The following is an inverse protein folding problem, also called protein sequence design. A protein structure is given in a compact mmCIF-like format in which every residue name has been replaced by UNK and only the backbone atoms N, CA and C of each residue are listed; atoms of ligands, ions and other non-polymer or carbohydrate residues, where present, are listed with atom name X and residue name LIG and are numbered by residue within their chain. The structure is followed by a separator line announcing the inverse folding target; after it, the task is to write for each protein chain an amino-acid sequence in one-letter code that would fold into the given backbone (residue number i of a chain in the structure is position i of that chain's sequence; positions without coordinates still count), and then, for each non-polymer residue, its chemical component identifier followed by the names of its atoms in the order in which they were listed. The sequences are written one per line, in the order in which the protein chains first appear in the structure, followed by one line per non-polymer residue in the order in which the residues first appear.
data_IF_887347255817
#
_entry.id   IF_887347255817
#
_cell.length_a   1.000
_cell.length_b   1.000
_cell.length_c   1.000
_cell.angle_alpha   90.00
_cell.angle_beta   90.00
_cell.angle_gamma   90.00
#
_symmetry.space_group_name_H-M   'P 1'
#
loop_
_entity.id
_entity.type
_entity.pdbx_description
1 polymer ?
#
# COMPACT_ATOMS: atom_id res chain seq x y z
N UNK A 1 21.92 -8.89 -16.16
CA UNK A 1 20.80 -9.41 -16.05
C UNK A 1 20.72 -11.14 -16.04
N UNK A 2 20.77 -12.16 -15.66
CA UNK A 2 20.64 -13.57 -16.47
C UNK A 2 19.91 -13.97 -17.33
N UNK A 3 19.99 -14.75 -18.44
CA UNK A 3 19.38 -15.11 -19.38
C UNK A 3 17.68 -15.56 -19.04
N UNK A 4 16.95 -14.63 -18.91
CA UNK A 4 16.00 -14.99 -18.46
C UNK A 4 15.03 -15.17 -19.18
N UNK A 5 13.85 -16.90 -19.49
CA UNK A 5 12.71 -17.27 -20.18
C UNK A 5 12.22 -16.31 -20.45
N UNK A 6 11.12 -15.91 -21.91
CA UNK A 6 10.86 -14.71 -22.29
C UNK A 6 9.50 -14.42 -21.81
N UNK A 7 8.86 -15.38 -20.99
CA UNK A 7 8.40 -15.05 -20.14
C UNK A 7 7.87 -14.76 -18.95
N UNK A 8 9.11 -15.18 -18.29
CA UNK A 8 9.96 -14.74 -16.67
C UNK A 8 9.94 -12.99 -16.67
N UNK A 9 10.50 -12.75 -18.34
CA UNK A 9 11.36 -11.30 -18.32
C UNK A 9 9.28 -10.97 -18.42
N UNK A 10 8.83 -10.89 -19.20
CA UNK A 10 7.27 -10.52 -19.02
C UNK A 10 6.70 -10.75 -17.66
N UNK A 11 6.95 -11.60 -16.83
CA UNK A 11 6.36 -11.42 -15.57
C UNK A 11 6.96 -10.45 -14.74
N UNK A 12 8.59 -10.42 -14.76
CA UNK A 12 9.38 -9.20 -14.11
C UNK A 12 9.11 -7.99 -14.39
N UNK A 13 8.68 -7.21 -15.80
CA UNK A 13 8.05 -6.05 -15.93
C UNK A 13 7.08 -5.67 -16.00
N UNK A 14 5.72 -7.05 -15.57
CA UNK A 14 4.51 -6.78 -15.02
C UNK A 14 4.57 -6.76 -13.73
N UNK A 15 5.72 -7.07 -13.08
CA UNK A 15 6.02 -7.23 -11.51
C UNK A 15 6.58 -5.79 -11.11
N UNK A 16 7.01 -4.84 -11.96
CA UNK A 16 7.85 -3.56 -11.44
C UNK A 16 6.56 -2.50 -12.19
N UNK A 17 5.66 -2.86 -13.35
CA UNK A 17 4.71 -2.08 -13.82
C UNK A 17 3.41 -1.93 -12.41
N UNK A 18 3.83 -3.31 -12.01
CA UNK A 18 2.68 -3.15 -10.39
C UNK A 18 2.86 -1.89 -10.09
N UNK A 19 4.25 -2.64 -9.29
CA UNK A 19 4.64 -1.46 -8.26
C UNK A 19 4.54 -0.32 -8.53
N UNK A 20 5.42 0.55 -9.90
CA UNK A 20 5.12 1.78 -10.59
C UNK A 20 3.71 2.24 -9.96
N UNK A 21 2.30 1.31 -10.40
CA UNK A 21 1.08 1.93 -10.07
C UNK A 21 0.99 1.73 -8.81
N UNK A 22 1.25 0.68 -8.28
CA UNK A 22 0.90 0.95 -6.74
C UNK A 22 2.08 2.50 -6.20
N UNK A 23 2.96 2.56 -6.37
CA UNK A 23 3.47 3.78 -5.87
C UNK A 23 2.60 5.26 -6.39
N UNK A 24 2.32 5.17 -7.76
CA UNK A 24 1.22 5.80 -8.68
C UNK A 24 0.27 6.31 -7.38
N UNK A 25 -0.72 4.70 -7.35
CA UNK A 25 -2.35 4.50 -7.13
C UNK A 25 -1.82 5.59 -5.25
N UNK A 26 -0.50 4.83 -4.57
CA UNK A 26 -0.51 5.17 -3.38
C UNK A 26 0.05 6.25 -2.95
N UNK A 27 0.73 6.97 -3.76
CA UNK A 27 1.61 8.11 -3.73
C UNK A 27 0.72 9.43 -2.57
N UNK A 28 -0.73 9.07 -2.49
CA UNK A 28 -1.66 10.18 -1.95
C UNK A 28 -1.38 9.83 -0.50
N UNK A 29 -1.04 7.94 0.03
CA UNK A 29 -1.26 7.88 1.50
C UNK A 29 0.46 8.56 2.07
N UNK A 30 1.40 8.79 1.56
CA UNK A 30 2.04 9.74 1.97
C UNK A 30 2.07 11.41 1.85
N UNK A 31 1.42 11.99 0.81
CA UNK A 31 0.96 13.49 0.50
C UNK A 31 0.08 13.93 0.87
N UNK A 32 -1.16 13.05 1.21
CA UNK A 32 -2.42 13.88 1.00
C UNK A 32 -2.77 14.81 2.15
N UNK A 33 -2.12 14.70 3.17
CA UNK A 33 -2.11 15.38 4.35
C UNK A 33 -1.38 16.24 4.77
N UNK A 34 0.00 16.13 4.11
CA UNK A 34 1.26 17.58 3.73
C UNK A 34 0.72 18.53 3.12
N UNK A 35 0.02 17.77 1.83
CA UNK A 35 -0.52 18.69 0.44
C UNK A 35 -1.81 19.83 0.97
N UNK A 36 -2.84 18.86 1.71
CA UNK A 36 -3.71 19.62 1.90
C UNK A 36 -3.83 20.13 3.27
N UNK A 37 -3.22 20.27 4.13
CA UNK A 37 -2.69 21.07 5.06
C UNK A 37 -2.04 22.27 4.94
N UNK A 38 -1.32 22.82 3.14
CA UNK A 38 -0.59 23.46 2.72
C UNK A 38 0.96 23.88 3.29
N UNK A 39 0.89 22.73 4.08
CA UNK A 39 2.65 22.68 4.89
C UNK A 39 3.73 22.76 3.54
N UNK A 40 3.38 22.35 2.72
CA UNK A 40 4.80 21.82 1.34
C UNK A 40 3.48 22.32 0.13
N UNK A 41 4.46 22.53 -0.84
CA UNK A 41 3.98 22.47 -1.98
C UNK A 41 3.74 20.94 -2.49
N UNK A 42 3.07 20.90 -3.74
CA UNK A 42 2.59 19.66 -3.90
C UNK A 42 3.87 18.98 -4.99
N UNK A 43 4.26 19.60 -5.80
CA UNK A 43 5.80 19.07 -6.12
C UNK A 43 6.45 18.57 -5.27
N UNK A 44 7.08 19.39 -4.08
CA UNK A 44 7.93 18.98 -3.40
C UNK A 44 7.79 17.69 -2.58
N UNK A 45 6.20 17.86 -2.14
CA UNK A 45 5.89 16.54 -1.74
C UNK A 45 6.06 14.89 -2.21
N UNK A 46 5.30 14.79 -3.54
CA UNK A 46 5.70 14.05 -4.61
C UNK A 46 7.05 13.75 -4.58
N UNK A 47 7.94 14.67 -4.90
CA UNK A 47 9.28 14.19 -5.49
C UNK A 47 10.26 13.70 -3.95
N UNK A 48 10.10 14.30 -2.66
CA UNK A 48 10.63 13.78 -1.55
C UNK A 48 10.32 12.44 -0.97
N UNK A 49 8.52 12.29 -1.28
CA UNK A 49 7.76 11.00 -1.43
C UNK A 49 8.66 10.04 -1.44
N UNK A 50 8.78 10.16 -3.15
CA UNK A 50 9.32 9.56 -4.35
C UNK A 50 10.68 8.70 -3.69
N UNK A 51 11.61 10.08 -3.17
CA UNK A 51 13.16 9.69 -2.26
C UNK A 51 13.05 8.88 -1.22
N UNK A 52 11.87 8.96 -0.62
CA UNK A 52 12.07 8.60 1.13
C UNK A 52 11.45 6.83 0.85
N UNK A 53 10.21 6.81 -0.32
CA UNK A 53 9.58 5.37 -0.60
C UNK A 53 10.85 4.27 -1.08
N UNK A 54 12.39 5.23 -2.19
CA UNK A 54 13.20 4.28 -2.52
C UNK A 54 14.04 3.81 -1.06
N UNK A 55 14.08 4.78 -0.29
CA UNK A 55 14.83 4.49 1.00
C UNK A 55 14.32 3.59 1.74
N UNK A 56 13.49 4.00 1.87
CA UNK A 56 12.34 2.86 2.53
C UNK A 56 12.49 1.39 2.07
N UNK A 57 12.40 1.18 0.80
CA UNK A 57 12.20 -0.05 -0.09
C UNK A 57 13.46 -1.30 0.57
N UNK A 58 14.87 -0.03 0.68
CA UNK A 58 15.56 -1.11 1.44
C UNK A 58 15.91 -1.48 2.85
N UNK A 59 14.87 -1.00 3.54
CA UNK A 59 14.60 -1.19 5.30
C UNK A 59 14.77 -2.96 5.11
N UNK A 60 13.63 -3.50 4.83
CA UNK A 60 13.25 -4.84 4.90
C UNK A 60 12.75 -6.22 3.69
N UNK A 61 12.88 -7.15 3.91
CA UNK A 61 12.20 -7.82 2.88
C UNK A 61 11.53 -9.00 4.09
N UNK A 62 10.97 -9.09 4.84
CA UNK A 62 10.17 -9.85 5.56
C UNK A 62 8.64 -9.83 4.89
N UNK A 63 7.96 -8.59 4.41
CA UNK A 63 6.85 -9.09 4.07
C UNK A 63 7.02 -9.61 2.50
N UNK A 64 8.43 -9.01 1.96
CA UNK A 64 8.65 -9.96 0.49
C UNK A 64 8.32 -11.20 0.64
N UNK A 65 9.19 -11.95 1.87
CA UNK A 65 8.96 -13.47 2.19
C UNK A 65 7.87 -13.99 2.46
N UNK A 66 6.77 -13.28 2.81
CA UNK A 66 5.24 -13.50 3.00
C UNK A 66 4.94 -13.69 1.75
N UNK A 67 4.70 -12.58 0.77
CA UNK A 67 4.37 -12.52 -0.31
C UNK A 67 4.52 -13.65 -1.22
N UNK A 68 5.87 -13.41 -1.11
CA UNK A 68 6.12 -14.69 -2.18
C UNK A 68 6.32 -16.24 -2.10
N UNK A 69 6.54 -16.47 -0.42
CA UNK A 69 6.53 -17.78 0.18
C UNK A 69 5.01 -18.77 0.80
N UNK A 70 4.11 -17.67 1.14
CA UNK A 70 3.40 -17.54 2.49
C UNK A 70 2.19 -17.37 1.84
N UNK A 71 1.67 -17.27 0.51
CA UNK A 71 -0.10 -16.70 0.17
C UNK A 71 -0.34 -18.48 -0.83
N UNK A 72 0.98 -18.43 -1.73
CA UNK A 72 0.43 -19.68 -2.35
C UNK A 72 1.30 -20.35 -2.10
N UNK A 73 1.41 -21.80 -2.61
CA UNK A 73 2.38 -22.84 -3.00
C UNK A 73 3.16 -22.88 -3.76
N UNK A 74 4.36 -22.73 -4.04
CA UNK A 74 5.50 -22.35 -4.99
C UNK A 74 5.62 -23.53 -5.78
N UNK A 75 5.02 -24.49 -5.40
CA UNK A 75 4.89 -25.33 -6.17
C UNK A 75 3.83 -25.76 -7.36
N UNK A 76 2.75 -25.23 -6.99
CA UNK A 76 1.81 -24.96 -8.13
C UNK A 76 1.54 -23.64 -9.07
N UNK A 77 2.58 -22.99 -8.58
CA UNK A 77 2.67 -21.38 -9.11
C UNK A 77 3.24 -21.60 -10.96
N UNK A 78 2.61 -21.35 -11.77
CA UNK A 78 3.50 -21.17 -13.19
C UNK A 78 3.20 -19.59 -13.72
N UNK A 79 3.94 -19.00 -14.73
CA UNK A 79 4.62 -17.73 -14.82
C UNK A 79 3.38 -17.08 -15.33
N UNK A 80 2.42 -17.87 -15.84
CA UNK A 80 1.07 -17.41 -16.52
C UNK A 80 0.35 -16.72 -15.10
N UNK A 81 0.00 -17.99 -14.11
CA UNK A 81 -0.57 -17.59 -13.35
C UNK A 81 -0.20 -16.31 -12.24
N UNK A 82 0.96 -16.24 -12.29
CA UNK A 82 1.94 -14.79 -11.96
C UNK A 82 1.44 -13.57 -12.63
N UNK A 83 1.64 -14.02 -14.18
CA UNK A 83 1.49 -12.84 -15.24
C UNK A 83 -0.09 -12.10 -14.97
N UNK A 84 -1.02 -13.26 -14.88
CA UNK A 84 -2.17 -12.94 -14.94
C UNK A 84 -2.54 -12.33 -13.57
N UNK A 85 -2.00 -12.30 -12.29
CA UNK A 85 -2.06 -12.03 -10.93
C UNK A 85 -2.24 -10.75 -11.09
N UNK A 86 -1.04 -10.52 -11.44
CA UNK A 86 -0.22 -8.66 -11.91
C UNK A 86 -1.02 -8.10 -12.44
N UNK A 87 -1.51 -8.68 -14.00
CA UNK A 87 -2.38 -7.86 -14.73
C UNK A 87 -3.78 -7.18 -14.12
N UNK A 88 -4.26 -8.87 -13.50
CA UNK A 88 -5.35 -7.84 -12.81
C UNK A 88 -4.87 -6.95 -11.53
N UNK A 89 -4.32 -7.19 -11.08
CA UNK A 89 -3.92 -6.15 -9.92
C UNK A 89 -3.73 -4.74 -10.46
N UNK A 90 -2.67 -4.51 -11.17
CA UNK A 90 -2.74 -3.39 -12.17
C UNK A 90 -4.22 -2.60 -12.97
N UNK A 91 -5.04 -3.72 -13.38
CA UNK A 91 -6.14 -3.00 -13.69
C UNK A 91 -7.07 -2.49 -12.93
N UNK A 92 -7.32 -3.17 -11.92
CA UNK A 92 -7.82 -2.93 -10.24
C UNK A 92 -6.97 -1.78 -10.15
N UNK A 93 -6.15 -1.75 -9.98
CA UNK A 93 -5.40 -0.06 -9.53
C UNK A 93 -6.12 0.93 -10.29
N UNK A 94 -5.61 0.91 -11.76
CA UNK A 94 -5.96 1.62 -12.58
C UNK A 94 -7.22 2.57 -12.43
N UNK A 95 -8.22 1.72 -12.65
CA UNK A 95 -9.76 1.54 -12.52
C UNK A 95 -9.96 2.37 -11.21
N UNK A 96 -9.27 2.10 -10.24
CA UNK A 96 -9.75 2.76 -9.07
C UNK A 96 -9.05 4.03 -9.02
N UNK A 97 -7.91 4.14 -9.48
CA UNK A 97 -7.22 5.86 -9.34
C UNK A 97 -8.15 6.69 -10.39
N UNK A 98 -8.72 6.26 -11.67
CA UNK A 98 -9.25 6.80 -12.53
C UNK A 98 -10.86 7.59 -11.71
N UNK A 99 -10.97 6.72 -10.75
CA UNK A 99 -12.47 7.08 -10.23
C UNK A 99 -12.11 8.12 -9.01
N UNK A 100 -10.86 7.60 -8.41
CA UNK A 100 -10.38 8.69 -7.15
C UNK A 100 -11.00 8.27 -6.16
N UNK A 101 -10.85 6.69 -6.12
CA UNK A 101 -11.03 5.89 -4.84
C UNK A 101 -9.91 5.26 -3.83
N UNK A 102 -9.64 5.90 -2.98
CA UNK A 102 -8.42 5.53 -2.07
C UNK A 102 -9.03 3.87 -1.58
N UNK A 103 -8.32 3.00 -2.68
CA UNK A 103 -8.27 1.48 -2.31
C UNK A 103 -7.03 0.89 -2.30
N UNK A 104 -7.13 -0.36 -1.88
CA UNK A 104 -5.78 -1.11 -1.25
C UNK A 104 -5.21 -1.91 -2.19
N UNK A 105 -4.06 -1.30 -3.07
CA UNK A 105 -3.05 -2.06 -3.62
C UNK A 105 -2.44 -3.42 -3.17
N UNK A 106 -2.54 -3.42 -2.26
CA UNK A 106 -2.27 -4.95 -1.14
C UNK A 106 -3.27 -5.77 -1.14
N UNK A 107 -4.57 -5.53 -1.39
CA UNK A 107 -5.86 -6.24 -1.57
C UNK A 107 -5.90 -6.51 -2.81
N UNK A 108 -5.70 -5.49 -4.21
CA UNK A 108 -6.07 -6.17 -5.19
C UNK A 108 -4.48 -7.17 -5.73
N UNK A 109 -3.47 -6.86 -5.02
CA UNK A 109 -2.29 -7.74 -5.32
C UNK A 109 -2.61 -9.17 -4.89
N UNK A 110 -3.39 -9.26 -3.42
CA UNK A 110 -3.56 -10.86 -2.83
C UNK A 110 -4.97 -11.06 -3.37
N UNK A 111 -5.51 -10.20 -3.59
CA UNK A 111 -7.04 -10.84 -4.47
C UNK A 111 -6.93 -11.55 -5.55
N UNK A 112 -5.67 -10.82 -6.30
CA UNK A 112 -5.56 -11.42 -7.77
C UNK A 112 -5.01 -12.62 -7.88
N UNK A 113 -3.62 -12.67 -6.99
CA UNK A 113 -2.99 -14.17 -6.87
C UNK A 113 -3.90 -15.20 -6.55
N UNK A 114 -4.98 -15.06 -5.32
CA UNK A 114 -5.83 -15.98 -4.97
C UNK A 114 -6.58 -16.05 -5.89
N UNK A 115 -6.88 -15.96 -6.65
CA UNK A 115 -8.04 -15.85 -7.57
C UNK A 115 -7.46 -16.25 -9.01
N UNK A 116 -6.17 -15.71 -9.44
CA UNK A 116 -5.58 -16.46 -10.83
C UNK A 116 -5.37 -18.21 -10.29
N UNK A 117 -4.63 -18.19 -8.80
CA UNK A 117 -4.27 -19.31 -8.15
C UNK A 117 -5.48 -20.57 -7.91
N UNK A 118 -6.32 -19.79 -7.55
CA UNK A 118 -7.31 -21.06 -7.56
C UNK A 118 -7.95 -21.32 -8.66
N UNK A 119 -8.42 -20.39 -9.78
CA UNK A 119 -8.19 -20.69 -10.80
C UNK A 119 -7.66 -21.82 -12.17
N UNK A 120 -6.14 -21.85 -11.66
CA UNK A 120 -5.53 -22.24 -11.97
C UNK A 120 -5.35 -23.90 -11.31
N UNK A 121 -5.62 -23.97 -9.95
CA UNK A 121 -5.31 -25.63 -9.33
C UNK A 121 -6.24 -25.70 -8.39
N UNK A 122 -7.73 -24.63 -7.92
CA UNK A 122 -7.86 -24.84 -6.70
C UNK A 122 -7.92 -24.31 -5.76
N UNK A 123 -8.31 -24.25 -4.45
CA UNK A 123 -8.08 -23.95 -3.13
C UNK A 123 -6.96 -24.99 -2.60
N UNK A 124 -6.46 -25.95 -3.22
CA UNK A 124 -5.36 -27.12 -2.60
C UNK A 124 -4.12 -25.53 -2.80
N UNK A 125 -4.27 -24.96 -4.13
CA UNK A 125 -2.69 -24.28 -4.39
C UNK A 125 -2.55 -23.15 -2.94
N UNK A 126 -3.72 -22.61 -2.21
CA UNK A 126 -3.60 -21.32 -1.52
C UNK A 126 -3.09 -22.00 -0.23
N UNK A 127 -1.80 -21.46 0.39
CA UNK A 127 -1.12 -21.90 1.50
C UNK A 127 -2.07 -21.19 2.75
N UNK A 128 -3.09 -21.47 3.49
CA UNK A 128 -3.79 -20.58 4.52
C UNK A 128 -3.38 -20.28 5.67
N UNK A 129 -2.78 -21.56 5.94
CA UNK A 129 -1.58 -21.02 7.54
C UNK A 129 -0.96 -19.56 6.80
N UNK A 130 -0.86 -19.04 5.60
CA UNK A 130 0.03 -17.53 5.73
C UNK A 130 -1.20 -16.40 5.17
N UNK A 131 -1.88 -17.34 4.58
CA UNK A 131 -3.01 -16.30 4.02
C UNK A 131 -3.92 -15.93 5.19
N UNK A 132 -4.46 -16.54 6.33
CA UNK A 132 -4.86 -16.11 7.79
C UNK A 132 -4.11 -15.07 7.92
N UNK A 133 -2.69 -15.18 8.49
CA UNK A 133 -2.43 -14.06 9.26
C UNK A 133 -2.29 -12.64 8.54
N UNK A 134 -2.29 -12.75 7.07
CA UNK A 134 -2.48 -12.00 6.08
C UNK A 134 -3.79 -10.87 6.59
N UNK A 135 -4.57 -11.61 5.96
CA UNK A 135 -6.04 -11.32 6.52
C UNK A 135 -6.58 -10.82 7.82
N UNK A 136 -6.40 -11.60 8.91
CA UNK A 136 -6.69 -11.01 9.66
C UNK A 136 -5.16 -9.27 10.12
N UNK A 137 -4.10 -9.28 9.81
CA UNK A 137 -3.48 -8.05 9.89
C UNK A 137 -4.32 -6.83 9.00
N UNK A 138 -4.67 -7.40 7.57
CA UNK A 138 -5.53 -6.20 6.55
C UNK A 138 -6.71 -5.84 7.40
N UNK A 139 -7.69 -7.08 8.18
CA UNK A 139 -8.43 -6.11 8.74
C UNK A 139 -8.35 -5.72 10.37
N UNK A 140 -7.53 -5.90 10.94
CA UNK A 140 -6.74 -5.38 12.44
C UNK A 140 -6.21 -3.99 11.99
N UNK A 141 -5.54 -3.51 10.94
CA UNK A 141 -4.82 -2.57 10.46
C UNK A 141 -5.59 -1.24 10.59
N UNK A 142 -6.84 -0.95 9.97
CA UNK A 142 -7.58 0.30 10.33
C UNK A 142 -8.00 0.15 11.49
N UNK A 143 -7.82 -0.89 11.89
CA UNK A 143 -8.78 -0.28 13.73
C UNK A 143 -7.53 -0.09 14.73
N UNK A 144 -6.42 -0.80 14.20
CA UNK A 144 -5.34 0.29 14.95
C UNK A 144 -5.28 1.55 14.22
N UNK A 145 -5.21 1.65 13.07
CA UNK A 145 -4.78 3.25 12.93
C UNK A 145 -5.62 4.21 13.27
N UNK A 146 -6.44 4.03 13.14
CA UNK A 146 -7.66 4.96 14.05
C UNK A 146 -7.48 4.54 15.30
N UNK A 147 -7.75 3.74 15.91
CA UNK A 147 -7.26 4.30 17.62
C UNK A 147 -5.75 5.14 17.66
N UNK A 148 -5.09 4.37 16.87
CA UNK A 148 -3.55 5.26 17.82
C UNK A 148 -4.08 6.87 17.19
N UNK A 149 -4.18 7.27 16.00
CA UNK A 149 -4.72 8.46 15.22
C UNK A 149 -5.37 9.39 16.15
N UNK A 150 -6.24 8.62 16.73
CA UNK A 150 -7.47 9.31 18.21
C UNK A 150 -6.76 9.49 19.32
N UNK A 151 -6.05 8.20 19.46
CA UNK A 151 -5.37 8.38 20.92
C UNK A 151 -3.99 9.40 20.94
N UNK A 152 -3.35 9.70 20.08
CA UNK A 152 -2.08 10.73 19.89
C UNK A 152 -2.77 11.73 19.62
N UNK A 153 -3.89 12.27 18.69
CA UNK A 153 -4.98 13.40 18.68
C UNK A 153 -4.95 13.97 20.15
N UNK A 154 -5.80 12.56 21.40
CA UNK A 154 -6.17 13.37 22.35
C UNK A 154 -5.20 13.46 23.23
N UNK A 155 -3.89 12.95 22.91
CA UNK A 155 -2.71 13.36 23.76
C UNK A 155 -2.20 14.26 23.69
N UNK A 156 -2.43 15.03 22.39
CA UNK A 156 -1.90 16.18 21.74
C UNK A 156 -2.47 17.25 22.40
N UNK A 157 -3.86 16.98 22.07
CA UNK A 157 -4.82 18.24 22.39
C UNK A 157 -5.09 18.34 24.28
N UNK A 158 -3.85 17.28 24.92
CA UNK A 158 -4.42 17.45 26.43
C UNK A 158 -2.56 18.33 26.83
N UNK A 159 -1.71 17.69 25.71
CA UNK A 159 -0.68 18.54 26.10
C UNK A 159 -0.65 19.57 26.26
N UNK A 160 -0.90 19.91 25.03
CA UNK A 160 -1.09 21.44 24.31
C UNK A 160 -2.30 22.19 24.51
N UNK A 161 -3.18 21.88 25.31
CA UNK A 161 -3.87 22.76 25.81
C UNK A 161 -4.14 23.52 26.44
N UNK A 162 -3.40 24.48 26.61
CA UNK A 162 -2.63 25.93 27.48
C UNK A 162 -1.64 26.80 26.47
N UNK A 163 -1.47 25.98 25.34
CA UNK A 163 -0.70 26.48 24.17
C UNK A 163 -1.55 27.10 23.16
N UNK A 164 -1.45 28.96 23.11
CA UNK A 164 -1.95 29.42 21.88
C UNK A 164 -1.80 29.01 20.43
N UNK A 165 -3.03 29.44 19.62
CA UNK A 165 -3.24 28.30 18.30
C UNK A 165 -2.23 29.05 17.56
N UNK A 166 -1.61 29.87 17.58
CA UNK A 166 -0.51 30.38 16.51
C UNK A 166 0.58 29.53 16.66
N UNK A 167 0.65 29.50 18.01
CA UNK A 167 2.18 28.54 18.71
C UNK A 167 2.41 27.45 18.30
N UNK A 168 0.72 26.97 18.52
CA UNK A 168 0.73 25.43 18.10
C UNK A 168 1.21 25.09 16.09
N UNK A 169 0.18 26.15 15.81
CA UNK A 169 0.39 25.24 14.58
C UNK A 169 1.62 26.24 13.44
N UNK A 170 2.43 26.79 14.26
CA UNK A 170 4.13 27.08 13.87
C UNK A 170 4.56 25.94 14.16
N UNK A 171 4.48 25.58 15.76
CA UNK A 171 5.39 23.70 15.73
C UNK A 171 4.67 23.15 14.93
N UNK A 172 3.94 22.38 14.50
CA UNK A 172 2.60 21.15 14.01
C UNK A 172 3.35 21.51 13.14
N UNK A 173 3.11 22.71 12.35
CA UNK A 173 3.77 23.14 10.51
C UNK A 173 5.36 22.15 10.20
N UNK A 174 6.40 22.48 11.36
CA UNK A 174 7.40 21.84 11.11
C UNK A 174 7.58 20.65 11.62
N UNK A 175 6.65 20.18 12.67
CA UNK A 175 6.77 18.37 13.11
C UNK A 175 6.12 17.54 12.22
N UNK A 176 4.69 18.44 11.39
CA UNK A 176 4.21 17.40 10.36
C UNK A 176 5.37 17.23 8.80
N UNK A 177 6.29 17.94 8.83
CA UNK A 177 6.82 17.94 8.14
C UNK A 177 8.04 16.47 8.49
N UNK A 178 8.24 16.34 9.74
CA UNK A 178 9.03 15.11 10.02
C UNK A 178 8.06 13.70 10.00
N UNK A 179 7.14 13.94 10.31
CA UNK A 179 5.73 12.76 9.96
C UNK A 179 5.81 12.81 8.67
N UNK A 180 5.61 13.38 7.90
CA UNK A 180 5.22 13.34 6.60
C UNK A 180 6.53 12.59 5.71
N UNK A 181 7.46 12.74 6.03
CA UNK A 181 8.78 11.87 5.77
C UNK A 181 8.96 10.55 6.90
N UNK A 182 8.73 10.62 7.41
CA UNK A 182 8.72 9.40 8.33
C UNK A 182 7.29 8.17 7.66
N UNK A 183 6.12 8.95 7.38
CA UNK A 183 5.09 8.59 6.45
C UNK A 183 5.42 7.87 4.92
N UNK A 184 6.18 8.69 4.25
CA UNK A 184 6.46 8.28 2.89
C UNK A 184 7.91 7.30 3.16
N UNK A 185 8.75 6.99 4.00
CA UNK A 185 9.82 6.08 4.71
C UNK A 185 9.04 4.46 4.77
N UNK A 186 8.20 4.99 5.83
CA UNK A 186 7.47 3.62 5.80
C UNK A 186 6.43 3.23 5.27
N UNK A 187 6.09 3.67 4.07
CA UNK A 187 5.03 3.57 3.04
C UNK A 187 5.89 2.48 2.03
N UNK A 188 7.51 3.33 1.91
CA UNK A 188 8.16 2.94 0.69
C UNK A 188 8.56 1.21 1.69
N UNK A 189 9.01 0.98 3.04
CA UNK A 189 9.07 -0.05 3.71
C UNK A 189 8.28 -1.28 4.03
N UNK A 190 7.09 -0.91 3.71
CA UNK A 190 5.86 -2.14 3.28
C UNK A 190 5.24 -2.42 1.63
N UNK A 191 5.12 -1.48 1.08
CA UNK A 191 4.59 -1.65 -0.27
C UNK A 191 5.52 -2.40 -1.50
N UNK A 192 6.74 -1.32 -1.64
CA UNK A 192 7.47 -2.08 -2.57
C UNK A 192 7.84 -3.44 -2.24
N UNK A 193 8.02 -4.25 -0.95
CA UNK A 193 8.16 -5.33 -0.69
C UNK A 193 7.28 -5.96 -1.48
N UNK A 194 5.88 -6.15 -1.58
CA UNK A 194 4.77 -6.43 -2.07
C UNK A 194 5.36 -7.37 -4.02
N UNK A 195 6.21 -6.38 -4.69
CA UNK A 195 6.43 -6.54 -5.70
C UNK A 195 7.75 -7.64 -5.56
N UNK A 196 8.27 -6.81 -4.85
CA UNK A 196 9.65 -7.85 -4.27
C UNK A 196 9.38 -9.29 -4.25
N UNK A 197 8.12 -9.60 -3.48
CA UNK A 197 7.92 -11.21 -3.27
C UNK A 197 7.62 -11.84 -4.63
N UNK A 198 6.64 -10.80 -5.33
CA UNK A 198 6.14 -11.45 -6.49
C UNK A 198 6.96 -12.14 -7.76
N UNK A 199 7.89 -11.13 -7.70
CA UNK A 199 9.34 -11.37 -8.43
C UNK A 199 10.11 -12.43 -8.21
N UNK A 200 10.44 -12.51 -6.80
CA UNK A 200 11.25 -13.49 -5.82
C UNK A 200 10.22 -14.97 -6.29
N UNK A 201 9.14 -15.00 -5.76
CA UNK A 201 7.98 -16.27 -6.09
C UNK A 201 8.71 -16.71 -7.73
N UNK A 202 8.17 -15.65 -8.69
CA UNK A 202 8.32 -15.35 -9.93
C UNK A 202 9.80 -16.79 -9.89
N UNK A 203 11.03 -16.03 -9.67
CA UNK A 203 12.11 -16.48 -10.28
C UNK A 203 12.71 -17.88 -9.19
N UNK A 204 11.85 -17.90 -8.35
CA UNK A 204 12.06 -19.27 -7.61
C UNK A 204 11.00 -20.65 -8.24
N UNK A 205 9.92 -19.86 -8.66
CA UNK A 205 8.85 -21.36 -9.21
C UNK A 205 9.70 -21.39 -10.46
N UNK A 206 10.41 -21.08 -11.43
CA UNK A 206 11.08 -20.52 -12.60
C UNK A 206 12.64 -21.27 -12.43
N UNK A 207 12.92 -21.75 -11.21
CA UNK A 207 14.53 -22.31 -10.50
C UNK A 207 15.48 -21.65 -11.26
N UNK A 208 15.31 -20.39 -10.95
CA UNK A 208 16.55 -19.07 -10.98
C UNK A 208 17.05 -19.05 -10.18
N UNK A 209 16.72 -19.18 -8.90
CA UNK A 209 16.93 -18.89 -7.50
C UNK A 209 16.86 -20.05 -6.49
N UNK A 210 17.60 -20.57 -5.85
CA UNK A 210 18.09 -21.20 -5.23
C UNK A 210 17.24 -21.37 -3.71
N UNK A 211 16.73 -20.34 -3.05
CA UNK A 211 15.78 -19.97 -1.84
C UNK A 211 14.79 -18.48 -2.38
N UNK A 212 14.19 -18.41 -1.30
CA UNK A 212 13.06 -17.50 -1.05
C UNK A 212 13.44 -15.82 -0.60
N UNK A 213 15.04 -15.83 -0.79
CA UNK A 213 16.05 -15.09 -0.90
C UNK A 213 15.51 -13.94 -1.96
N UNK A 214 15.67 -12.40 -0.88
CA UNK A 214 15.02 -11.24 -2.43
C UNK A 214 16.71 -10.75 -3.26
N UNK A 215 16.95 -11.00 -4.24
CA UNK A 215 17.52 -10.67 -4.84
C UNK A 215 17.98 -9.15 -4.60
N UNK A 216 19.61 -8.74 -4.73
CA UNK A 216 19.61 -7.15 -4.05
C UNK A 216 19.05 -6.13 -5.67
N UNK A 217 19.18 -6.78 -6.91
CA UNK A 217 18.85 -6.17 -8.02
C UNK A 217 17.11 -6.44 -8.59
N UNK A 218 16.10 -6.89 -7.46
CA UNK A 218 14.49 -6.36 -7.42
C UNK A 218 14.77 -5.89 -6.61
N UNK A 219 15.19 -5.60 -5.11
CA UNK A 219 15.11 -4.48 -4.65
C UNK A 219 15.09 -3.34 -5.03
N UNK A 220 16.49 -3.00 -5.77
CA UNK A 220 16.75 -1.83 -6.62
C UNK A 220 15.80 -1.68 -7.13
N UNK A 221 15.24 -2.62 -8.03
CA UNK A 221 14.45 -2.34 -9.48
C UNK A 221 13.37 -1.87 -8.92
N UNK A 222 12.62 -2.66 -8.24
CA UNK A 222 11.31 -2.29 -7.01
C UNK A 222 11.12 -0.91 -6.38
N UNK A 223 12.16 -0.57 -5.46
CA UNK A 223 12.86 0.61 -4.90
C UNK A 223 12.55 2.16 -6.14
N UNK A 224 12.84 1.78 -7.25
CA UNK A 224 13.18 2.38 -8.44
C UNK A 224 11.71 2.96 -8.80
N UNK A 225 10.86 1.62 -9.28
CA UNK A 225 9.49 1.61 -9.54
C UNK A 225 8.84 2.43 -8.85
N UNK A 226 8.87 1.94 -7.53
CA UNK A 226 7.83 2.70 -6.62
C UNK A 226 8.00 3.92 -6.56
N UNK A 227 9.36 4.37 -6.02
CA UNK A 227 9.74 5.94 -6.33
C UNK A 227 9.07 6.15 -7.32
N UNK A 228 9.18 6.17 -8.61
CA UNK A 228 9.03 6.93 -9.90
C UNK A 228 7.80 7.08 -9.89
N UNK A 229 6.62 5.69 -9.63
CA UNK A 229 5.37 5.71 -9.39
C UNK A 229 4.74 6.79 -8.43
N UNK A 230 5.14 7.06 -7.14
CA UNK A 230 5.58 8.13 -6.02
C UNK A 230 5.59 9.57 -6.98
N UNK A 231 6.25 9.45 -7.35
CA UNK A 231 6.39 10.88 -8.02
C UNK A 231 5.58 11.56 -8.90
N UNK A 232 4.89 10.29 -9.78
CA UNK A 232 3.89 11.02 -10.52
C UNK A 232 2.76 11.61 -10.18
N UNK A 233 2.31 11.26 -8.83
CA UNK A 233 1.21 11.50 -8.05
C UNK A 233 -0.11 10.96 -8.12
N UNK A 234 -0.95 10.60 -7.54
CA UNK A 234 -2.34 10.01 -7.32
C UNK A 234 -3.11 10.98 -6.89
N UNK A 235 -3.29 12.37 -8.17
CA UNK A 235 -4.07 13.90 -7.49
C UNK A 235 -5.39 13.27 -7.20
N UNK A 236 -6.35 12.61 -7.69
CA UNK A 236 -7.75 12.14 -7.82
C UNK A 236 -7.77 11.83 -6.31
N UNK A 237 -6.76 10.79 -6.06
CA UNK A 237 -7.31 10.02 -4.48
C UNK A 237 -6.08 10.81 -3.35
N UNK A 238 -5.56 11.83 -3.57
CA UNK A 238 -4.93 12.78 -3.07
C UNK A 238 -6.15 14.21 -2.40
N UNK A 239 -6.66 14.39 -3.25
CA UNK A 239 -7.90 15.47 -2.73
C UNK A 239 -9.28 14.58 -1.95
N UNK A 240 -9.02 13.00 -2.77
CA UNK A 240 -10.43 12.59 -1.67
C UNK A 240 -9.52 12.28 -0.18
N UNK A 241 -8.56 11.82 0.23
CA UNK A 241 -7.94 11.62 1.33
C UNK A 241 -7.71 12.87 2.27
N UNK A 242 -7.18 13.84 1.08
CA UNK A 242 -6.65 15.14 1.92
C UNK A 242 -7.85 16.19 2.40
N UNK A 243 -8.80 16.13 2.04
CA UNK A 243 -9.91 17.02 1.57
C UNK A 243 -11.41 16.72 1.75
N UNK A 244 -11.25 15.04 1.32
CA UNK A 244 -12.72 14.62 1.36
C UNK A 244 -13.11 14.01 2.19
N UNK A 245 -12.51 13.65 3.31
CA UNK A 245 -12.69 12.97 4.93
C UNK A 245 -13.00 13.89 6.26
N UNK A 246 -11.65 14.89 6.62
CA UNK A 246 -11.90 15.55 7.29
C UNK A 246 -11.30 17.25 6.99
N UNK A 247 -11.79 18.09 7.52
CA UNK A 247 -10.89 19.43 7.15
C UNK A 247 -9.79 19.55 8.19
N UNK A 248 -8.51 18.94 7.31
CA UNK A 248 -7.10 18.97 8.36
C UNK A 248 -6.53 20.31 8.44
N UNK A 249 -5.95 20.38 9.48
CA UNK A 249 -5.21 21.44 10.17
C UNK A 249 -3.59 20.47 10.36
N UNK A 250 -2.38 21.18 10.21
CA UNK A 250 -1.26 20.80 10.61
C UNK A 250 -0.71 19.46 11.85
N UNK A 251 -1.84 20.20 12.80
CA UNK A 251 -1.77 19.20 14.28
C UNK A 251 -2.35 17.71 13.59
N UNK A 252 -3.42 17.76 12.77
CA UNK A 252 -4.09 16.39 12.30
C UNK A 252 -3.64 15.58 12.15
N UNK A 253 -2.84 16.45 10.69
CA UNK A 253 -1.50 15.85 9.88
C UNK A 253 -0.45 14.94 10.21
N UNK A 254 0.34 15.92 11.49
CA UNK A 254 1.26 15.13 12.33
C UNK A 254 0.32 13.79 13.09
N UNK A 255 -0.63 13.92 13.74
CA UNK A 255 -1.23 12.99 14.30
C UNK A 255 -1.18 11.51 13.58
N UNK A 256 -2.24 11.89 12.54
CA UNK A 256 -1.99 11.40 11.94
C UNK A 256 -1.27 9.95 10.64
N UNK A 257 -0.38 11.23 10.44
CA UNK A 257 0.95 10.23 9.70
C UNK A 257 2.34 9.46 10.69
N UNK A 258 2.07 10.31 11.94
CA UNK A 258 2.50 9.46 13.02
C UNK A 258 2.23 8.27 13.37
N UNK A 259 0.89 8.04 13.40
CA UNK A 259 -0.03 6.98 14.07
C UNK A 259 -0.08 5.55 12.62
N UNK A 260 -0.40 6.26 11.78
CA UNK A 260 -0.16 5.48 10.33
C UNK A 260 1.41 4.84 9.96
N UNK A 261 2.19 5.77 10.10
CA UNK A 261 3.72 5.48 10.39
C UNK A 261 4.41 4.34 11.24
N UNK A 262 3.80 4.50 12.48
CA UNK A 262 4.27 3.34 13.29
C UNK A 262 3.84 2.05 12.77
N UNK A 263 2.38 2.09 12.57
CA UNK A 263 1.60 0.86 12.16
C UNK A 263 2.42 -0.27 11.27
N UNK A 264 2.66 0.43 10.26
CA UNK A 264 3.65 0.17 8.92
C UNK A 264 4.44 0.02 9.24
N UNK A 265 5.57 0.64 9.87
CA UNK A 265 7.15 0.20 9.85
C UNK A 265 6.92 -1.10 11.09
N UNK A 266 5.72 -1.73 12.36
CA UNK A 266 5.79 -2.50 13.24
C UNK A 266 5.37 -3.41 11.61
N UNK A 267 4.03 -3.25 11.00
CA UNK A 267 4.24 -4.44 10.14
C UNK A 267 4.71 -4.81 8.92
N UNK A 268 5.54 -4.25 9.40
CA UNK A 268 6.66 -4.05 7.94
C UNK A 268 7.65 -5.08 8.49
N UNK A 269 8.02 -4.87 10.00
CA UNK A 269 9.25 -5.52 10.58
C UNK A 269 9.18 -7.19 10.51
N UNK A 270 7.61 -6.93 11.37
CA UNK A 270 6.69 -8.73 11.57
C UNK A 270 6.36 -9.76 9.82
N UNK A 271 6.84 -8.84 9.04
CA UNK A 271 6.56 -9.57 7.85
C UNK A 271 5.08 -9.48 7.55
N UNK A 272 4.37 -8.87 7.91
CA UNK A 272 2.92 -8.38 7.14
C UNK A 272 2.78 -7.50 6.37
N UNK A 273 2.01 -7.91 5.41
CA UNK A 273 1.71 -7.13 3.77
C UNK A 273 0.31 -7.01 4.53
N UNK A 274 0.39 -4.94 5.01
CA UNK A 274 -0.78 -4.18 5.51
C UNK A 274 -1.47 -3.48 4.23
N UNK A 275 -2.58 -2.67 4.43
CA UNK A 275 -2.83 -1.60 3.53
C UNK A 275 -2.99 -0.38 4.18
N UNK A 276 -1.55 0.30 3.43
CA UNK A 276 -1.29 1.61 3.77
C UNK A 276 -2.31 2.74 3.74
N UNK A 277 -3.04 2.88 2.81
CA UNK A 277 -4.26 3.39 2.36
C UNK A 277 -5.24 3.09 3.15
N UNK A 278 -5.85 2.06 3.99
CA UNK A 278 -6.28 1.98 4.98
C UNK A 278 -5.95 2.77 6.03
N UNK A 279 -4.36 1.91 6.82
CA UNK A 279 -4.26 2.32 7.96
C UNK A 279 -3.83 3.87 7.79
N UNK A 280 -3.73 4.93 6.90
CA UNK A 280 -3.91 5.97 6.57
C UNK A 280 -4.80 6.84 6.81
N UNK A 281 -5.79 6.34 6.24
CA UNK A 281 -7.45 6.86 6.14
C UNK A 281 -7.69 6.54 7.26
N UNK A 282 -8.08 5.53 7.88
CA UNK A 282 -8.50 5.37 9.65
C UNK A 282 -7.78 6.34 10.10
N UNK A 283 -6.54 6.77 10.18
CA UNK A 283 -6.24 7.35 10.82
C UNK A 283 -5.98 8.81 10.83
N UNK A 284 -6.57 9.31 9.76
CA UNK A 284 -7.33 10.56 9.45
C UNK A 284 -8.96 10.66 10.25
N UNK A 285 -9.69 9.80 9.70
CA UNK A 285 -10.98 9.28 10.19
C UNK A 285 -10.49 9.54 12.27
N UNK A 286 -9.64 8.65 12.72
CA UNK A 286 -9.62 8.58 13.99
C UNK A 286 -9.04 10.07 14.74
N UNK A 287 -8.22 10.75 14.26
CA UNK A 287 -8.02 12.20 14.29
C UNK A 287 -8.99 12.98 14.37
N UNK A 288 -9.67 13.20 12.80
CA UNK A 288 -10.94 14.10 13.27
C UNK A 288 -11.73 13.68 14.38
N UNK A 289 -12.56 12.43 14.25
CA UNK A 289 -13.16 12.19 15.52
C UNK A 289 -12.91 12.64 17.13
N UNK A 290 -11.86 12.82 17.02
CA UNK A 290 -11.75 13.40 18.61
C UNK A 290 -12.52 14.87 18.97
N UNK A 291 -12.46 16.01 17.81
CA UNK A 291 -13.02 17.23 18.23
C UNK A 291 -14.55 16.88 18.12
N UNK A 292 -14.83 16.18 17.03
CA UNK A 292 -16.65 15.30 17.34
C UNK A 292 -17.00 14.06 16.05
N UNK A 293 -17.68 13.43 16.40
CA UNK A 293 -17.43 12.36 15.32
C UNK A 293 -18.29 12.64 14.17
N UNK A 294 -18.91 13.48 13.81
CA UNK A 294 -19.88 14.59 12.72
C UNK A 294 -18.77 15.33 12.10
N UNK A 295 -17.40 15.44 12.56
CA UNK A 295 -16.69 16.20 11.70
C UNK A 295 -15.79 14.96 10.59
N UNK A 296 -15.70 13.94 10.71
CA UNK A 296 -15.76 13.34 9.67
C UNK A 296 -16.74 13.03 8.73
N UNK A 297 -16.74 13.12 7.04
CA UNK A 297 -17.58 13.02 6.68
C UNK A 297 -17.81 11.41 6.11
N UNK A 298 -18.91 10.92 6.82
CA UNK A 298 -19.55 9.41 7.23
C UNK A 298 -19.80 9.10 5.44
N UNK A 299 -20.42 9.77 4.48
CA UNK A 299 -20.80 9.73 3.74
C UNK A 299 -19.65 9.05 2.20
N UNK A 300 -18.63 10.25 2.26
CA UNK A 300 -17.26 9.72 2.02
C UNK A 300 -16.66 8.51 2.34
N UNK A 301 -16.52 8.43 3.85
CA UNK A 301 -15.86 7.53 4.28
C UNK A 301 -16.59 6.04 3.89
N UNK A 302 -18.64 5.92 3.81
CA UNK A 302 -18.71 4.71 3.44
C UNK A 302 -18.56 4.31 2.14
N UNK A 303 -18.75 5.54 0.99
CA UNK A 303 -17.77 5.07 -0.49
C UNK A 303 -16.69 4.22 -0.47
N UNK A 304 -15.95 4.77 0.45
CA UNK A 304 -14.27 4.16 0.76
C UNK A 304 -14.74 2.82 1.31
N UNK A 305 -15.93 2.46 2.18
CA UNK A 305 -15.82 1.23 3.12
C UNK A 305 -16.34 0.35 1.91
N UNK A 306 -17.22 0.82 0.96
CA UNK A 306 -17.79 -0.14 -0.22
C UNK A 306 -16.34 -0.48 -1.20
N UNK A 307 -15.58 0.71 -1.56
CA UNK A 307 -14.58 0.35 -2.59
C UNK A 307 -13.37 -0.78 -1.96
N UNK A 308 -13.23 -0.96 -0.62
CA UNK A 308 -12.55 -1.74 0.09
C UNK A 308 -13.19 -3.22 -0.30
N UNK A 309 -14.16 -3.45 0.25
CA UNK A 309 -14.70 -4.49 0.53
C UNK A 309 -14.64 -5.12 -0.85
N UNK A 310 -15.07 -4.40 -2.08
CA UNK A 310 -15.29 -4.91 -3.63
C UNK A 310 -13.58 -5.20 -4.14
N UNK A 311 -12.18 -4.60 -3.07
CA UNK A 311 -11.12 -4.98 -3.85
C UNK A 311 -10.86 -6.17 -4.17
N UNK A 312 -11.07 -6.60 -3.08
CA UNK A 312 -10.23 -8.23 -2.77
C UNK A 312 -11.50 -9.44 -4.04
N UNK A 313 -12.20 -9.07 -4.33
CA UNK A 313 -13.33 -9.96 -4.95
C UNK A 313 -13.14 -9.61 -6.67
N UNK A 314 -13.45 -8.20 -6.51
CA UNK A 314 -13.28 -7.67 -7.97
C UNK A 314 -11.21 -7.83 -8.44
N UNK A 315 -10.36 -7.35 -7.83
CA UNK A 315 -9.12 -7.76 -8.57
C UNK A 315 -9.15 -9.89 -8.69
N UNK A 316 -9.62 -10.91 -7.92
CA UNK A 316 -9.75 -11.86 -8.09
C UNK A 316 -10.49 -12.42 -9.26
N UNK A 317 -11.45 -11.57 -9.31
CA UNK A 317 -12.69 -12.02 -10.89
C UNK A 317 -11.82 -11.96 -11.78
N UNK A 318 -11.16 -10.07 -11.74
CA UNK A 318 -10.39 -9.75 -13.07
C UNK A 318 -9.17 -10.96 -13.30
N UNK A 319 -8.08 -11.23 -12.22
CA UNK A 319 -7.04 -12.15 -12.29
C UNK A 319 -7.80 -13.48 -13.05
N UNK A 320 -8.51 -14.40 -12.44
CA UNK A 320 -9.02 -14.77 -12.98
C UNK A 320 -9.66 -14.91 -14.46
N UNK A 321 -10.56 -14.14 -14.89
CA UNK A 321 -10.70 -14.38 -16.24
C UNK A 321 -9.42 -14.12 -17.54
N UNK A 322 -8.51 -13.30 -16.92
CA UNK A 322 -7.14 -13.02 -17.72
C UNK A 322 -6.78 -14.35 -17.88
N UNK A 323 -6.23 -15.16 -16.74
CA UNK A 323 -5.39 -16.98 -16.61
C UNK A 323 -6.20 -17.42 -17.37
N UNK A 324 -7.82 -17.66 -17.59
CA UNK A 324 -8.63 -18.38 -18.20
C UNK A 324 -8.62 -17.70 -19.87
N UNK A 325 -8.43 -16.56 -20.13
CA UNK A 325 -8.15 -15.92 -21.25
C UNK A 325 -6.64 -16.60 -21.84
N UNK A 326 -5.51 -16.34 -21.16
CA UNK A 326 -4.40 -16.68 -21.42
C UNK A 326 -4.22 -17.92 -21.91
N UNK A 327 -4.64 -18.96 -21.06
CA UNK A 327 -4.32 -20.43 -20.65
C UNK A 327 -5.61 -21.34 -22.08
N UNK A 328 -6.57 -20.92 -22.91
CA UNK A 328 -7.20 -20.69 -23.74
C UNK A 328 -6.88 -19.96 -24.98
N UNK A 329 -5.95 -19.00 -25.00
CA UNK A 329 -5.61 -18.48 -26.49
C UNK A 329 -4.15 -19.23 -26.83
N UNK A 330 -3.58 -19.40 -25.24
CA UNK A 330 -1.80 -19.56 -25.65
C UNK A 330 -1.98 -21.53 -25.33
#
# INVERSE_FOLDING_TARGET
MPDLPGILLIVVVLALLFDFSNGWHDSANAIATVVSTRVVSPLVAVMAAGVLNVAGAFMSTAVAKMVGSGIVNPAFVTQEMVAAALAGAILWNLFTLLLGLPTSSSHALIGALVGASVTHGGWATVKWSGLRPVMEAMVLAPFFGFAIGLSLMVLISWVCFRVTRSVATRLFKRLQLISACFMAFSHGANDAQKAMGIITLALLSAGQIPSSEVPGWVIGACAVAMGLGTAVGGWQIVRTLGMGIVKLEPVHGFAAETGAAVVLLVTAHIGLPVSTTHTITTSVMGVGAVKRFSAVRWGVTTRILYAWIFTLPGAALLASLIYLFVTKVF
#
